data_IF_888745221008
#
_entry.id   IF_888745221008
#
_cell.length_a   1.000
_cell.length_b   1.000
_cell.length_c   1.000
_cell.angle_alpha   90.00
_cell.angle_beta   90.00
_cell.angle_gamma   90.00
#
_symmetry.space_group_name_H-M   'P 1'
#
loop_
_entity.id
_entity.type
_entity.pdbx_description
1 polymer ?
#
# COMPACT_ATOMS: atom_id res chain seq x y z
N UNK A 1 21.09 -26.47 -4.98
CA UNK A 1 20.99 -25.79 -3.22
C UNK A 1 19.65 -24.32 -2.93
N UNK A 2 19.11 -24.23 -1.90
CA UNK A 2 17.81 -22.89 -2.11
C UNK A 2 18.79 -22.03 -1.74
N UNK A 3 18.50 -20.69 -2.82
CA UNK A 3 18.92 -19.35 -2.52
C UNK A 3 17.83 -18.43 -1.88
N UNK A 4 18.64 -17.45 -0.58
CA UNK A 4 18.20 -16.77 -0.16
C UNK A 4 18.53 -15.33 -0.11
N UNK A 5 17.46 -14.33 -0.14
CA UNK A 5 17.38 -13.35 -0.02
C UNK A 5 16.47 -12.00 0.58
N UNK A 6 17.11 -11.32 0.69
CA UNK A 6 17.51 -10.41 1.86
C UNK A 6 16.88 -9.21 1.55
N UNK A 7 15.25 -8.62 1.97
CA UNK A 7 14.73 -7.42 2.07
C UNK A 7 14.82 -6.26 3.19
N UNK A 8 14.73 -5.14 3.04
CA UNK A 8 14.72 -4.53 4.47
C UNK A 8 14.20 -3.01 3.65
N UNK A 9 13.94 -2.35 5.11
CA UNK A 9 12.32 -1.14 4.80
C UNK A 9 12.92 -0.02 6.22
N UNK A 10 12.98 0.86 5.85
CA UNK A 10 12.99 1.74 6.87
C UNK A 10 12.22 3.38 6.62
N UNK A 11 11.23 3.08 5.52
CA UNK A 11 10.23 4.02 5.27
C UNK A 11 9.51 4.27 6.56
N UNK A 12 9.31 5.26 6.33
CA UNK A 12 7.90 5.87 7.49
C UNK A 12 8.43 5.57 8.93
N UNK A 13 7.13 4.30 9.31
CA UNK A 13 6.54 3.99 10.82
C UNK A 13 7.40 2.53 10.96
N UNK A 14 7.80 2.14 10.31
CA UNK A 14 8.03 0.67 10.52
C UNK A 14 9.48 0.57 10.43
N UNK A 15 10.42 -0.13 11.16
CA UNK A 15 11.68 -1.00 10.71
C UNK A 15 11.24 -2.50 10.20
N UNK A 16 11.68 -2.70 9.29
CA UNK A 16 11.14 -4.37 8.96
C UNK A 16 12.60 -4.79 8.47
N UNK A 17 13.12 -6.18 7.88
CA UNK A 17 13.69 -6.93 7.42
C UNK A 17 13.02 -8.14 7.02
N UNK A 18 13.25 -8.98 6.23
CA UNK A 18 12.79 -10.02 5.76
C UNK A 18 13.84 -11.27 5.22
N UNK A 19 13.58 -12.73 5.05
CA UNK A 19 14.17 -13.18 4.27
C UNK A 19 13.13 -14.17 3.22
N UNK A 20 13.51 -14.21 2.19
CA UNK A 20 12.54 -14.84 1.04
C UNK A 20 13.33 -16.25 1.06
N UNK A 21 12.78 -17.22 0.44
CA UNK A 21 14.17 -18.16 -0.53
C UNK A 21 13.68 -18.35 -1.52
N UNK A 22 14.39 -19.01 -2.87
CA UNK A 22 14.15 -19.07 -3.86
C UNK A 22 12.55 -19.69 -4.61
N UNK A 23 11.69 -20.01 -3.64
CA UNK A 23 10.62 -20.95 -3.85
C UNK A 23 9.70 -19.47 -3.50
N UNK A 24 10.18 -18.34 -3.38
CA UNK A 24 9.40 -17.28 -2.38
C UNK A 24 8.43 -18.24 -1.08
N UNK A 25 8.93 -18.65 -0.56
CA UNK A 25 8.57 -18.85 1.08
C UNK A 25 9.45 -17.88 1.82
N UNK A 26 8.42 -16.86 2.81
CA UNK A 26 9.21 -16.20 4.18
C UNK A 26 10.05 -17.30 4.87
N UNK A 27 11.20 -16.89 5.01
CA UNK A 27 11.90 -17.84 6.13
C UNK A 27 12.16 -17.22 7.25
N UNK A 28 12.03 -15.32 6.97
CA UNK A 28 12.21 -15.32 8.38
C UNK A 28 11.44 -13.65 8.20
N UNK A 29 10.61 -13.26 9.17
CA UNK A 29 10.59 -11.41 9.01
C UNK A 29 10.43 -10.88 10.30
N UNK A 30 11.15 -9.87 10.33
CA UNK A 30 11.04 -9.18 11.52
C UNK A 30 10.70 -7.82 11.56
N UNK A 31 9.81 -7.17 12.37
CA UNK A 31 9.41 -5.42 12.35
C UNK A 31 8.99 -4.66 13.45
N UNK A 32 9.46 -3.96 13.34
CA UNK A 32 8.99 -2.95 14.60
C UNK A 32 8.72 -1.47 14.22
N UNK A 33 7.14 -1.34 15.14
CA UNK A 33 6.82 0.29 14.66
C UNK A 33 7.41 1.26 15.53
N UNK A 34 7.90 2.19 15.01
CA UNK A 34 8.65 3.63 15.96
C UNK A 34 8.03 4.33 16.72
N UNK A 35 8.32 4.62 17.90
CA UNK A 35 7.77 4.90 18.46
C UNK A 35 7.64 6.63 18.75
N UNK A 36 6.07 7.02 18.58
CA UNK A 36 6.00 8.45 18.32
C UNK A 36 5.01 8.80 20.05
N UNK A 37 5.76 9.91 21.09
CA UNK A 37 5.64 9.89 22.10
C UNK A 37 4.00 10.63 22.43
N UNK A 38 3.24 10.68 23.30
CA UNK A 38 1.99 10.94 23.75
C UNK A 38 1.91 12.26 22.84
N UNK A 39 1.10 12.49 22.98
CA UNK A 39 0.54 13.89 22.32
C UNK A 39 1.30 14.67 20.69
N UNK A 40 1.95 13.69 20.54
CA UNK A 40 2.96 14.18 19.30
C UNK A 40 2.16 13.93 18.04
N UNK A 41 1.97 14.66 17.06
CA UNK A 41 0.88 14.01 15.52
C UNK A 41 2.13 12.90 14.56
N UNK A 42 3.10 12.95 14.86
CA UNK A 42 4.04 12.07 13.91
C UNK A 42 5.67 12.34 14.23
N UNK A 43 6.57 11.80 13.75
CA UNK A 43 7.79 11.80 14.19
C UNK A 43 8.67 12.82 13.21
N UNK A 44 9.67 13.32 13.44
CA UNK A 44 10.62 14.53 12.66
C UNK A 44 11.57 13.02 11.77
N UNK A 45 12.07 13.64 10.95
CA UNK A 45 12.88 12.38 10.05
C UNK A 45 14.33 12.32 10.78
N UNK A 46 14.35 13.21 11.41
CA UNK A 46 15.70 12.98 12.04
C UNK A 46 15.75 12.03 13.37
N UNK A 47 14.29 11.79 13.71
CA UNK A 47 13.80 10.98 15.00
C UNK A 47 13.51 9.61 14.19
N UNK A 48 13.35 9.76 13.49
CA UNK A 48 13.04 8.58 12.38
C UNK A 48 14.32 7.50 11.96
N UNK A 49 15.27 8.29 11.20
CA UNK A 49 16.69 7.97 11.17
C UNK A 49 16.82 7.24 12.16
N UNK A 50 17.65 8.38 13.45
CA UNK A 50 17.71 7.86 14.46
C UNK A 50 16.93 5.96 15.13
N UNK A 51 15.97 6.16 14.71
CA UNK A 51 15.36 5.26 15.77
C UNK A 51 15.34 4.03 14.79
N UNK A 52 15.60 3.96 13.54
CA UNK A 52 15.70 2.93 12.46
C UNK A 52 16.96 2.42 12.55
N UNK A 53 18.42 3.17 12.91
CA UNK A 53 19.33 2.80 13.33
C UNK A 53 19.69 1.76 14.11
N UNK A 54 18.96 3.01 15.04
CA UNK A 54 19.01 1.49 16.49
C UNK A 54 18.34 0.64 16.05
N UNK A 55 17.62 0.71 15.73
CA UNK A 55 16.20 -0.63 15.81
C UNK A 55 17.05 -1.66 14.71
N UNK A 56 17.38 -1.24 13.59
CA UNK A 56 17.75 -2.20 12.44
C UNK A 56 18.36 -3.41 12.55
N UNK A 57 19.48 -3.21 13.29
CA UNK A 57 20.11 -4.40 13.47
C UNK A 57 19.96 -5.45 14.17
N UNK A 58 18.85 -5.05 15.56
CA UNK A 58 18.37 -6.03 16.38
C UNK A 58 17.33 -6.91 15.48
N UNK A 59 16.55 -6.03 14.91
CA UNK A 59 15.51 -6.92 14.02
C UNK A 59 16.47 -7.89 12.87
N UNK A 60 17.43 -7.44 12.27
CA UNK A 60 18.28 -8.58 11.58
C UNK A 60 19.17 -9.42 12.63
N UNK A 61 19.29 -9.77 13.48
CA UNK A 61 19.96 -10.66 14.43
C UNK A 61 18.61 -11.53 15.12
N UNK A 62 17.29 -10.90 14.93
CA UNK A 62 16.38 -11.95 15.33
C UNK A 62 15.77 -13.18 13.91
N UNK A 63 16.40 -12.69 12.56
CA UNK A 63 16.34 -13.44 11.54
C UNK A 63 16.92 -14.79 11.42
N UNK A 64 16.84 -15.70 10.78
CA UNK A 64 17.22 -16.75 10.64
C UNK A 64 19.32 -16.39 9.78
N UNK A 65 20.26 -17.28 10.37
CA UNK A 65 21.41 -17.25 9.55
C UNK A 65 21.62 -18.18 8.44
N UNK A 66 21.55 -17.76 7.42
CA UNK A 66 21.66 -18.07 5.90
C UNK A 66 22.26 -17.65 4.92
N UNK A 67 22.74 -18.05 3.96
CA UNK A 67 23.58 -17.70 2.84
C UNK A 67 22.65 -16.60 2.22
N UNK A 68 23.12 -15.33 2.03
CA UNK A 68 22.23 -14.43 1.55
C UNK A 68 22.84 -14.36 0.09
N UNK A 69 22.15 -14.90 -0.77
CA UNK A 69 22.09 -14.61 -2.54
C UNK A 69 21.79 -13.21 -3.09
N UNK A 70 21.03 -12.23 -2.73
CA UNK A 70 20.65 -10.79 -2.92
C UNK A 70 20.11 -10.39 -1.85
N UNK A 71 20.29 -8.32 -2.09
CA UNK A 71 19.55 -7.94 -1.21
C UNK A 71 18.69 -6.99 -1.99
N UNK A 72 17.33 -6.47 -1.22
CA UNK A 72 16.26 -5.96 -1.72
C UNK A 72 16.10 -4.47 -0.93
N UNK A 73 16.07 -3.08 -1.21
CA UNK A 73 15.89 -2.37 -0.01
C UNK A 73 15.06 -1.53 -0.19
N UNK A 74 14.08 -0.64 0.21
CA UNK A 74 13.31 0.36 -0.52
C UNK A 74 14.31 1.85 -0.33
N UNK A 75 14.91 2.14 -1.65
CA UNK A 75 15.80 3.64 -1.52
C UNK A 75 15.33 4.73 -1.59
N UNK A 76 13.98 4.95 -1.79
CA UNK A 76 12.95 6.07 -1.81
C UNK A 76 11.57 6.11 -1.97
N UNK A 77 10.35 6.73 -1.66
CA UNK A 77 9.39 7.04 -1.46
C UNK A 77 8.82 6.37 -2.91
N UNK A 78 8.90 6.84 -3.97
CA UNK A 78 8.20 6.90 -5.03
C UNK A 78 9.47 6.68 -6.04
N UNK A 79 9.30 6.21 -7.11
CA UNK A 79 10.39 6.16 -8.28
C UNK A 79 9.69 7.42 -9.56
N UNK A 80 9.76 8.60 -8.78
CA UNK A 80 10.02 9.96 -9.46
C UNK A 80 11.58 10.92 -9.02
N UNK A 81 11.71 11.92 -9.79
CA UNK A 81 12.89 12.43 -9.87
C UNK A 81 12.59 13.51 -8.33
N UNK A 82 13.66 13.50 -7.58
CA UNK A 82 13.84 14.15 -6.18
C UNK A 82 12.39 13.75 -5.18
N UNK A 83 12.47 12.29 -5.91
CA UNK A 83 11.65 11.36 -4.42
C UNK A 83 12.57 11.54 -3.29
N UNK A 84 12.73 11.74 -2.49
CA UNK A 84 13.97 11.53 -1.38
C UNK A 84 12.91 11.96 0.11
N UNK A 85 13.74 11.25 1.28
CA UNK A 85 12.98 10.83 2.18
C UNK A 85 14.51 10.38 3.32
N UNK A 86 15.06 11.30 4.23
CA UNK A 86 16.26 10.31 5.22
C UNK A 86 16.12 9.54 5.77
N UNK A 87 14.68 8.83 6.16
CA UNK A 87 14.53 7.45 6.79
C UNK A 87 14.92 6.48 5.79
N UNK A 88 14.83 6.61 4.45
CA UNK A 88 15.10 5.65 3.41
C UNK A 88 16.89 5.00 3.49
N UNK A 89 17.70 6.47 4.23
CA UNK A 89 19.36 5.68 3.82
C UNK A 89 19.51 5.08 4.67
N UNK A 90 18.49 4.78 6.09
CA UNK A 90 19.21 3.88 6.91
C UNK A 90 19.39 2.49 6.09
N UNK A 91 17.88 1.82 5.91
CA UNK A 91 18.04 0.55 4.91
C UNK A 91 19.25 0.49 4.00
N UNK A 92 18.87 1.87 3.09
CA UNK A 92 19.97 2.01 1.93
C UNK A 92 21.42 1.86 2.19
N UNK A 93 21.53 2.26 3.15
CA UNK A 93 23.50 2.89 3.46
C UNK A 93 23.75 1.53 4.39
N UNK A 94 22.39 0.63 4.58
CA UNK A 94 22.73 -0.76 5.54
C UNK A 94 22.98 -1.75 3.96
N UNK A 95 21.87 -2.01 3.14
CA UNK A 95 21.86 -2.64 1.90
C UNK A 95 23.49 -2.88 1.35
N UNK A 96 23.75 -1.66 0.52
CA UNK A 96 25.25 -1.13 -0.06
C UNK A 96 25.73 -1.66 0.66
N UNK A 97 26.77 -1.37 2.41
CA UNK A 97 27.20 -2.31 3.18
C UNK A 97 27.07 -3.69 3.01
N UNK A 98 26.19 -3.95 3.23
CA UNK A 98 25.94 -5.59 3.23
C UNK A 98 26.62 -6.53 2.09
N UNK A 99 25.90 -5.61 0.83
CA UNK A 99 25.81 -6.40 -0.66
C UNK A 99 27.37 -6.21 -0.90
N UNK A 100 27.84 -5.32 -0.27
CA UNK A 100 29.99 -5.00 -1.13
C UNK A 100 30.32 -6.25 -0.12
N UNK A 101 30.32 -6.20 0.94
CA UNK A 101 30.99 -7.21 2.08
C UNK A 101 30.90 -8.65 1.71
N UNK A 102 29.04 -8.74 1.61
CA UNK A 102 29.04 -10.55 0.85
C UNK A 102 28.81 -10.63 -0.13
N UNK A 103 29.16 -9.46 -1.50
CA UNK A 103 29.88 -9.99 -3.09
C UNK A 103 28.29 -10.49 -3.23
N UNK A 104 27.46 -9.73 -3.10
CA UNK A 104 25.63 -10.33 -3.70
C UNK A 104 24.88 -9.12 -4.50
N UNK A 105 24.44 -9.20 -5.79
CA UNK A 105 23.80 -8.05 -5.94
C UNK A 105 22.57 -7.33 -5.50
N UNK A 106 22.64 -6.05 -5.43
CA UNK A 106 21.78 -4.91 -4.51
C UNK A 106 20.63 -4.56 -5.61
N UNK A 107 19.36 -4.60 -5.01
CA UNK A 107 17.82 -4.00 -5.96
C UNK A 107 17.74 -3.15 -5.07
N UNK A 108 17.29 -1.83 -5.54
CA UNK A 108 16.55 -0.50 -4.92
C UNK A 108 15.67 -0.75 -5.22
N UNK A 109 14.50 -0.58 -5.14
CA UNK A 109 13.04 -0.34 -5.22
C UNK A 109 12.40 0.99 -4.27
N UNK A 110 11.25 1.51 -4.84
CA UNK A 110 10.46 2.50 -4.27
C UNK A 110 9.97 1.58 -2.91
N UNK A 111 9.55 2.13 -1.90
CA UNK A 111 8.71 1.97 -1.02
C UNK A 111 7.02 1.04 -1.80
N UNK A 112 6.53 2.20 -2.44
CA UNK A 112 5.42 1.56 -3.37
C UNK A 112 5.52 0.57 -3.69
N UNK A 113 6.81 0.68 -4.89
CA UNK A 113 7.17 -0.93 -5.27
C UNK A 113 7.02 -2.19 -4.47
N UNK A 114 7.57 -1.86 -3.09
CA UNK A 114 7.80 -2.77 -1.88
C UNK A 114 6.24 -3.18 -1.71
N UNK A 115 4.95 -2.40 -1.62
CA UNK A 115 4.07 -2.62 -0.99
C UNK A 115 3.45 -3.75 -2.36
N UNK A 116 3.46 -3.14 -3.30
CA UNK A 116 3.01 -4.26 -4.93
C UNK A 116 3.24 -4.94 -5.27
N UNK A 117 5.08 -5.41 -5.14
CA UNK A 117 5.89 -6.82 -4.25
C UNK A 117 5.37 -7.97 -3.43
N UNK A 118 5.03 -7.05 -1.96
CA UNK A 118 4.58 -8.16 -1.39
C UNK A 118 3.38 -8.63 -1.88
N UNK A 119 2.50 -7.94 -2.51
CA UNK A 119 1.28 -8.28 -2.80
C UNK A 119 1.11 -9.50 -4.08
N UNK A 120 2.47 -9.02 -4.98
CA UNK A 120 2.63 -9.75 -5.80
C UNK A 120 2.64 -11.53 -5.61
N UNK A 121 3.57 -11.53 -4.36
CA UNK A 121 4.13 -12.78 -3.53
C UNK A 121 3.27 -13.96 -3.94
N UNK A 122 1.77 -13.79 -3.12
CA UNK A 122 0.87 -14.95 -3.09
C UNK A 122 0.25 -14.97 -4.60
N UNK A 123 0.86 -14.56 -5.48
CA UNK A 123 0.61 -15.12 -6.83
C UNK A 123 1.10 -16.19 -7.51
N UNK A 124 2.37 -16.26 -6.68
CA UNK A 124 4.04 -17.20 -7.59
C UNK A 124 4.42 -17.05 -8.91
N UNK A 125 3.61 -15.59 -9.53
CA UNK A 125 4.06 -15.20 -10.48
C UNK A 125 3.89 -13.73 -10.75
N UNK A 126 4.70 -12.72 -11.16
CA UNK A 126 4.46 -10.87 -11.24
C UNK A 126 4.10 -11.02 -12.80
N UNK A 127 3.00 -10.39 -13.07
CA UNK A 127 2.44 -10.59 -14.61
C UNK A 127 3.42 -10.41 -15.38
N UNK A 128 3.20 -11.27 -16.39
CA UNK A 128 4.45 -10.46 -17.48
C UNK A 128 3.98 -9.22 -18.55
N UNK A 129 2.46 -9.13 -18.63
CA UNK A 129 1.58 -8.06 -18.85
C UNK A 129 1.52 -7.21 -17.97
N UNK A 130 1.63 -5.57 -19.04
CA UNK A 130 1.38 -4.52 -18.26
C UNK A 130 0.45 -5.19 -16.94
N UNK A 131 0.36 -4.20 -15.68
CA UNK A 131 -0.99 -4.01 -15.19
C UNK A 131 -0.67 -2.94 -13.96
N UNK A 132 -2.54 -2.86 -13.85
CA UNK A 132 -2.04 -1.76 -12.68
C UNK A 132 -1.90 -1.79 -11.00
N UNK A 133 -1.91 -1.53 -9.98
CA UNK A 133 -1.36 -1.87 -8.80
C UNK A 133 -2.91 -0.17 -8.01
N UNK A 134 -3.92 -0.69 -7.20
CA UNK A 134 -4.40 0.47 -6.85
C UNK A 134 -3.56 0.13 -5.37
N UNK A 135 -3.41 1.12 -4.79
CA UNK A 135 -2.63 1.50 -3.78
C UNK A 135 -4.10 2.56 -2.48
N UNK A 136 -4.73 1.99 -1.39
CA UNK A 136 -5.39 2.43 -0.86
C UNK A 136 -5.38 2.81 0.58
N UNK A 137 -4.66 3.66 1.18
CA UNK A 137 -4.47 3.42 2.65
C UNK A 137 -5.22 4.76 3.31
N UNK A 138 -4.53 4.97 4.62
CA UNK A 138 -4.91 6.66 5.74
C UNK A 138 -4.60 7.16 4.82
N UNK A 139 -3.07 6.83 4.13
CA UNK A 139 -2.45 8.50 3.81
C UNK A 139 -1.82 8.55 2.19
N UNK A 140 -2.51 7.24 1.63
CA UNK A 140 -2.31 7.30 -0.05
C UNK A 140 -4.00 6.67 -0.83
N UNK A 141 -3.76 7.35 -1.86
CA UNK A 141 -4.80 6.94 -3.07
C UNK A 141 -4.79 7.30 -3.93
N UNK A 142 -3.91 5.84 -5.04
CA UNK A 142 -2.65 5.79 -6.04
C UNK A 142 -3.22 5.43 -6.57
N UNK A 143 -3.23 5.22 -8.08
CA UNK A 143 -3.24 4.20 -9.04
C UNK A 143 -1.86 4.30 -9.71
N UNK A 144 -1.10 2.81 -9.96
CA UNK A 144 0.16 2.42 -10.37
C UNK A 144 0.09 1.62 -11.66
N UNK A 145 0.67 2.26 -12.56
CA UNK A 145 0.82 1.39 -14.02
C UNK A 145 1.81 0.88 -13.19
N UNK A 146 1.86 -0.33 -13.93
CA UNK A 146 3.18 -1.49 -13.30
C UNK A 146 3.42 -2.45 -14.96
N UNK A 147 4.82 -2.73 -15.02
CA UNK A 147 5.41 -3.32 -16.06
C UNK A 147 7.01 -4.12 -15.29
N UNK A 148 6.64 -5.48 -15.96
CA UNK A 148 8.16 -5.87 -15.60
C UNK A 148 8.43 -6.55 -17.03
N UNK A 149 9.68 -5.78 -17.13
CA UNK A 149 9.90 -6.02 -18.64
C UNK A 149 11.08 -6.65 -18.93
N UNK A 150 11.26 -7.48 -18.36
CA UNK A 150 12.16 -8.47 -18.26
C UNK A 150 13.64 -8.46 -17.35
N UNK A 151 14.67 -8.88 -17.88
CA UNK A 151 16.57 -8.39 -17.42
C UNK A 151 16.31 -7.84 -16.13
N UNK A 152 15.36 -8.01 -15.13
CA UNK A 152 15.19 -7.61 -13.87
C UNK A 152 14.78 -6.46 -13.77
N UNK A 153 14.40 -5.69 -14.43
CA UNK A 153 13.59 -4.23 -14.41
C UNK A 153 12.20 -4.74 -14.48
N UNK A 154 11.68 -3.74 -13.20
CA UNK A 154 10.10 -3.39 -12.52
C UNK A 154 10.34 -1.64 -12.50
N UNK A 155 9.16 -2.09 -13.87
CA UNK A 155 8.94 -0.29 -13.69
C UNK A 155 7.21 0.26 -13.20
N UNK A 156 7.63 1.70 -12.81
CA UNK A 156 6.26 1.75 -11.87
C UNK A 156 5.95 3.36 -12.35
N UNK A 157 4.70 3.53 -12.42
CA UNK A 157 4.51 5.03 -12.57
C UNK A 157 3.00 5.29 -12.35
N UNK A 158 2.91 6.54 -11.62
CA UNK A 158 1.38 6.70 -10.85
C UNK A 158 0.98 7.61 -12.04
N UNK A 159 -0.33 6.98 -12.44
CA UNK A 159 -1.07 7.62 -13.53
C UNK A 159 -2.56 7.59 -13.04
N UNK A 160 -3.17 7.53 -11.76
CA UNK A 160 -4.04 8.16 -11.19
C UNK A 160 -4.13 8.05 -9.83
N UNK A 161 -5.04 8.93 -9.06
CA UNK A 161 -5.05 8.82 -7.56
C UNK A 161 -5.76 10.32 -6.95
N UNK A 162 -6.09 10.44 -5.93
CA UNK A 162 -6.66 11.34 -5.15
C UNK A 162 -5.44 12.82 -5.24
N UNK A 163 -6.04 13.88 -6.13
CA UNK A 163 -5.52 14.88 -5.84
C UNK A 163 -5.21 16.36 -5.05
N UNK A 164 -6.16 15.76 -3.60
CA UNK A 164 -6.43 16.57 -2.63
C UNK A 164 -6.73 15.75 -1.03
N UNK A 165 -7.82 14.93 -0.73
CA UNK A 165 -7.85 14.51 0.14
C UNK A 165 -7.53 12.40 -0.18
N UNK A 166 -7.11 11.84 0.40
CA UNK A 166 -7.31 10.48 0.78
C UNK A 166 -8.32 10.14 1.04
N UNK A 167 -8.43 8.70 0.26
CA UNK A 167 -9.74 8.25 0.65
C UNK A 167 -9.75 7.59 2.27
N UNK A 168 -8.65 7.25 2.77
CA UNK A 168 -8.69 6.84 4.91
C UNK A 168 -8.98 8.21 5.09
N UNK A 169 -8.57 9.29 4.74
CA UNK A 169 -8.53 10.44 5.61
C UNK A 169 -9.98 11.12 5.44
N UNK A 170 -10.65 10.43 4.09
CA UNK A 170 -12.23 11.03 3.87
C UNK A 170 -12.91 10.28 4.95
N UNK A 171 -12.97 8.71 5.02
CA UNK A 171 -13.44 7.91 6.09
C UNK A 171 -13.32 8.44 7.16
N UNK A 172 -11.73 8.35 7.80
CA UNK A 172 -11.49 9.29 9.59
C UNK A 172 -12.49 10.12 9.68
N UNK A 173 -12.33 11.26 8.90
CA UNK A 173 -12.77 12.75 8.92
C UNK A 173 -14.43 12.76 9.37
N UNK A 174 -15.03 11.73 8.31
CA UNK A 174 -16.31 11.40 8.41
C UNK A 174 -16.53 11.00 9.64
N UNK A 175 -16.37 9.65 10.31
CA UNK A 175 -16.10 8.50 11.12
C UNK A 175 -16.16 9.38 12.40
N UNK A 176 -15.17 10.16 12.55
CA UNK A 176 -14.60 11.33 13.61
C UNK A 176 -15.81 12.34 13.82
N UNK A 177 -16.31 12.86 13.07
CA UNK A 177 -17.29 13.77 13.13
C UNK A 177 -18.60 13.88 13.38
N UNK A 178 -18.87 11.75 13.22
CA UNK A 178 -19.81 11.17 13.95
C UNK A 178 -19.82 10.97 15.49
N UNK A 179 -18.71 10.97 15.84
CA UNK A 179 -18.03 10.57 17.31
C UNK A 179 -17.52 9.10 17.18
N UNK A 180 -17.09 8.88 16.31
CA UNK A 180 -16.18 7.59 16.39
C UNK A 180 -14.95 7.29 16.50
N UNK A 181 -14.10 6.54 17.37
CA UNK A 181 -12.92 6.71 17.77
C UNK A 181 -12.22 6.84 15.99
N UNK A 182 -10.82 7.26 16.59
CA UNK A 182 -9.94 7.20 15.57
C UNK A 182 -8.62 5.96 15.62
N UNK A 183 -8.46 5.49 14.97
CA UNK A 183 -8.91 5.24 13.05
C UNK A 183 -10.36 4.84 13.28
N UNK A 184 -11.09 5.81 12.52
CA UNK A 184 -12.53 5.65 12.27
C UNK A 184 -12.95 4.60 11.23
N UNK A 185 -12.18 3.68 10.80
CA UNK A 185 -12.21 3.03 9.30
C UNK A 185 -12.94 1.90 9.64
N UNK A 186 -12.57 1.10 11.00
CA UNK A 186 -13.62 -0.38 11.08
C UNK A 186 -14.76 0.01 12.02
N UNK A 187 -15.22 1.05 12.26
CA UNK A 187 -16.15 1.88 13.11
C UNK A 187 -17.14 2.17 11.95
N UNK A 188 -17.17 3.33 10.94
CA UNK A 188 -17.49 3.55 10.15
C UNK A 188 -17.90 2.56 9.35
N UNK A 189 -16.76 1.90 8.73
CA UNK A 189 -17.81 0.58 8.12
C UNK A 189 -18.89 -0.63 8.94
N UNK A 190 -18.52 -1.23 10.18
CA UNK A 190 -19.87 -1.32 11.23
C UNK A 190 -21.33 -0.85 11.06
N UNK A 191 -20.97 0.63 11.34
CA UNK A 191 -22.74 1.25 11.09
C UNK A 191 -22.88 1.43 9.32
N UNK A 192 -21.90 1.08 8.26
CA UNK A 192 -22.08 1.39 7.06
C UNK A 192 -22.57 0.02 6.63
N UNK A 193 -22.66 -1.48 7.26
CA UNK A 193 -23.09 -2.64 7.04
C UNK A 193 -24.70 -2.59 7.72
N UNK A 194 -24.71 -1.77 8.74
CA UNK A 194 -26.09 -2.29 9.24
C UNK A 194 -27.31 -1.98 8.40
N UNK A 195 -26.95 -0.90 7.02
CA UNK A 195 -28.15 -1.16 6.05
C UNK A 195 -27.55 -1.04 4.78
N UNK A 196 -28.19 -0.92 4.17
CA UNK A 196 -28.23 -0.94 2.26
C UNK A 196 -28.85 0.28 1.67
N UNK A 197 -29.87 1.12 2.74
CA UNK A 197 -29.68 1.99 2.10
C UNK A 197 -28.91 3.24 2.10
N UNK A 198 -29.16 4.22 1.53
CA UNK A 198 -28.50 5.67 1.30
C UNK A 198 -28.60 6.75 0.53
N UNK A 199 -28.13 7.94 0.95
CA UNK A 199 -28.63 8.82 -0.13
C UNK A 199 -27.21 9.16 -0.53
N UNK A 200 -27.14 9.09 -2.48
CA UNK A 200 -26.09 9.53 -2.76
C UNK A 200 -25.59 10.53 -2.38
N UNK A 201 -24.20 10.69 -2.13
CA UNK A 201 -22.99 11.60 -2.13
C UNK A 201 -22.19 11.78 -3.83
N UNK A 202 -21.64 12.71 -4.03
CA UNK A 202 -21.31 13.24 -5.52
C UNK A 202 -19.71 12.18 -5.22
N UNK A 203 -19.10 11.93 -6.63
CA UNK A 203 -18.15 11.14 -6.90
C UNK A 203 -17.50 12.18 -7.81
N UNK A 204 -16.06 12.74 -7.67
CA UNK A 204 -15.64 13.41 -9.07
C UNK A 204 -14.34 12.76 -8.74
N UNK A 205 -14.05 12.84 -10.70
CA UNK A 205 -13.04 11.94 -11.18
C UNK A 205 -13.40 12.67 -12.30
N UNK A 206 -11.82 13.41 -12.75
CA UNK A 206 -11.77 13.94 -14.02
C UNK A 206 -10.09 13.72 -14.29
N UNK A 207 -10.39 13.15 -16.18
CA UNK A 207 -8.80 12.71 -16.48
C UNK A 207 -8.03 11.64 -15.68
N UNK A 208 -8.53 10.70 -15.01
CA UNK A 208 -8.35 9.56 -14.28
C UNK A 208 -7.75 9.46 -12.65
N UNK A 209 -8.29 11.36 -12.25
CA UNK A 209 -8.10 11.40 -11.31
C UNK A 209 -8.99 12.04 -10.29
N UNK A 210 -8.58 11.55 -8.82
CA UNK A 210 -10.15 11.50 -8.08
C UNK A 210 -10.16 12.88 -7.12
N UNK A 211 -10.89 13.78 -6.92
CA UNK A 211 -11.39 14.07 -5.59
C UNK A 211 -12.30 13.82 -4.50
N UNK A 212 -11.91 14.12 -3.36
CA UNK A 212 -12.52 13.57 -2.49
C UNK A 212 -12.90 14.77 -1.68
N UNK A 213 -12.44 16.19 -1.57
CA UNK A 213 -12.53 17.29 -0.89
C UNK A 213 -14.41 17.20 -0.98
N UNK A 214 -15.21 17.34 -1.99
CA UNK A 214 -15.76 17.56 -2.54
C UNK A 214 -17.01 16.87 -1.62
N UNK A 215 -16.64 15.34 -2.22
CA UNK A 215 -17.93 14.64 -1.26
C UNK A 215 -17.60 14.51 -0.08
N UNK A 216 -16.31 14.92 0.70
CA UNK A 216 -16.04 14.91 1.90
C UNK A 216 -17.02 15.82 2.63
N UNK A 217 -16.94 17.25 1.75
CA UNK A 217 -17.65 18.33 2.71
C UNK A 217 -19.26 18.27 2.24
N UNK A 218 -19.92 17.27 1.14
CA UNK A 218 -21.23 17.23 1.26
C UNK A 218 -21.56 16.09 2.09
N UNK A 219 -20.72 15.42 2.55
CA UNK A 219 -20.67 14.05 3.25
C UNK A 219 -21.11 14.98 5.23
N UNK A 220 -20.05 16.09 5.23
CA UNK A 220 -20.08 16.79 6.71
C UNK A 220 -20.95 17.83 6.78
N UNK A 221 -21.72 18.55 5.60
CA UNK A 221 -22.70 19.23 6.01
C UNK A 221 -24.24 18.32 6.15
N UNK A 222 -24.23 16.99 5.88
CA UNK A 222 -25.52 16.08 6.37
C UNK A 222 -25.20 15.88 7.67
N UNK A 223 -24.07 16.20 8.61
CA UNK A 223 -23.77 15.63 9.92
C UNK A 223 -24.92 16.66 10.90
N UNK A 224 -25.28 16.69 11.85
CA UNK A 224 -25.97 17.45 12.67
C UNK A 224 -26.61 16.62 14.18
N UNK A 225 -26.42 17.42 14.90
CA UNK A 225 -26.54 16.18 16.78
C UNK A 225 -27.61 15.57 16.67
N UNK A 226 -28.47 15.97 15.76
CA UNK A 226 -30.41 15.50 15.49
C UNK A 226 -30.17 14.02 14.79
N UNK A 227 -28.95 13.56 14.18
CA UNK A 227 -28.78 12.52 13.44
C UNK A 227 -29.13 11.36 14.32
N UNK A 228 -29.92 10.29 13.74
CA UNK A 228 -31.19 8.98 14.38
C UNK A 228 -29.55 8.02 13.58
N UNK A 229 -29.47 7.28 14.76
CA UNK A 229 -28.25 5.68 14.43
C UNK A 229 -28.42 5.54 12.86
N UNK A 230 -29.82 5.18 12.61
CA UNK A 230 -29.88 4.85 11.06
C UNK A 230 -29.52 5.97 10.33
N UNK A 231 -29.81 7.48 10.54
CA UNK A 231 -29.41 8.26 9.34
C UNK A 231 -27.40 7.61 9.45
N UNK A 232 -26.95 7.87 10.47
CA UNK A 232 -25.37 7.73 10.97
C UNK A 232 -25.26 6.57 9.59
N UNK A 233 -25.79 5.65 9.97
CA UNK A 233 -25.29 4.33 9.11
C UNK A 233 -25.56 4.55 7.57
N UNK A 234 -26.77 5.21 7.43
CA UNK A 234 -27.08 5.37 5.70
C UNK A 234 -25.84 6.36 5.23
N UNK A 235 -25.37 7.59 6.09
CA UNK A 235 -24.61 8.02 5.52
C UNK A 235 -22.53 7.29 5.63
N UNK A 236 -22.47 6.56 6.39
CA UNK A 236 -21.54 5.55 6.94
C UNK A 236 -21.44 5.05 4.85
N UNK A 237 -22.67 3.90 5.00
CA UNK A 237 -22.95 3.57 3.85
C UNK A 237 -22.77 4.17 2.64
N UNK A 238 -23.13 5.37 2.33
CA UNK A 238 -22.97 6.42 1.14
C UNK A 238 -21.63 7.09 1.42
N UNK A 239 -20.32 6.85 2.07
CA UNK A 239 -19.34 7.02 2.07
C UNK A 239 -18.62 6.37 1.28
N UNK A 240 -18.72 5.04 1.89
CA UNK A 240 -18.15 3.79 1.29
C UNK A 240 -18.58 3.66 -0.76
N UNK A 241 -19.25 4.26 -0.57
CA UNK A 241 -20.42 4.15 -1.92
C UNK A 241 -19.69 5.29 -2.86
N UNK A 242 -19.39 6.53 -2.32
CA UNK A 242 -19.06 7.16 -3.38
C UNK A 242 -17.74 7.25 -3.57
N UNK A 243 -16.75 6.52 -2.53
CA UNK A 243 -15.60 6.28 -3.19
C UNK A 243 -15.19 5.09 -3.91
N UNK A 244 -16.49 3.83 -3.82
CA UNK A 244 -16.04 3.03 -4.54
C UNK A 244 -16.40 3.49 -5.68
N UNK A 245 -17.45 4.39 -5.95
CA UNK A 245 -18.34 4.83 -7.54
C UNK A 245 -16.56 5.65 -8.12
N UNK A 246 -15.85 6.32 -7.16
CA UNK A 246 -14.83 6.82 -7.75
C UNK A 246 -13.61 6.14 -8.19
N UNK A 247 -13.58 5.00 -7.19
CA UNK A 247 -12.45 4.18 -7.56
C UNK A 247 -12.91 3.41 -9.13
N UNK A 248 -13.80 2.97 -9.38
CA UNK A 248 -14.52 2.46 -10.37
C UNK A 248 -14.37 3.27 -11.56
N UNK A 249 -14.68 4.83 -11.57
CA UNK A 249 -14.20 5.76 -12.45
C UNK A 249 -12.80 5.76 -13.20
N UNK A 250 -12.10 5.97 -11.86
CA UNK A 250 -10.88 5.97 -12.20
C UNK A 250 -10.07 4.68 -13.13
N UNK A 251 -10.60 3.49 -12.37
CA UNK A 251 -9.89 2.37 -13.09
C UNK A 251 -10.46 2.56 -14.42
N UNK A 252 -11.50 2.70 -14.71
CA UNK A 252 -12.62 2.15 -16.39
C UNK A 252 -11.55 3.45 -17.32
N UNK A 253 -11.26 4.63 -16.81
CA UNK A 253 -10.33 5.55 -17.79
C UNK A 253 -8.96 4.90 -18.14
N UNK A 254 -8.35 4.68 -17.44
CA UNK A 254 -6.82 3.63 -17.33
C UNK A 254 -7.06 2.72 -18.12
N UNK A 255 -7.66 1.71 -17.52
CA UNK A 255 -8.38 0.59 -18.59
C UNK A 255 -8.88 0.68 -19.69
N UNK A 256 -8.87 1.49 -19.93
CA UNK A 256 -9.68 1.97 -21.39
C UNK A 256 -8.81 2.44 -22.93
N UNK A 257 -7.38 3.49 -21.87
CA UNK A 257 -6.21 3.85 -22.34
C UNK A 257 -4.91 2.50 -22.90
N UNK A 258 -4.74 1.94 -21.75
CA UNK A 258 -3.95 0.85 -21.48
C UNK A 258 -4.98 -0.68 -21.35
N UNK A 259 -4.36 -1.45 -22.66
CA UNK A 259 -4.78 -2.96 -22.49
C UNK A 259 -4.45 -3.64 -21.12
N UNK A 260 -4.77 -3.66 -20.51
CA UNK A 260 -4.58 -3.80 -18.69
C UNK A 260 -5.33 -5.13 -18.31
N UNK A 261 -5.06 -6.27 -17.94
CA UNK A 261 -6.31 -7.29 -17.39
C UNK A 261 -5.79 -7.93 -15.90
N UNK A 262 -4.80 -7.24 -15.42
CA UNK A 262 -4.91 -6.98 -14.16
C UNK A 262 -5.07 -6.06 -13.15
N UNK A 263 -5.04 -6.19 -12.21
CA UNK A 263 -5.60 -5.37 -10.90
C UNK A 263 -5.20 -5.73 -9.67
N UNK A 264 -4.11 -5.02 -9.13
CA UNK A 264 -3.59 -5.38 -7.73
C UNK A 264 -4.25 -4.10 -7.05
N UNK A 265 -4.74 -4.72 -5.40
CA UNK A 265 -5.43 -3.86 -4.69
C UNK A 265 -4.42 -4.33 -3.30
N UNK A 266 -3.97 -2.85 -2.51
CA UNK A 266 -3.16 -2.73 -1.46
C UNK A 266 -3.21 -1.52 -0.91
N UNK A 267 -3.41 -1.76 0.46
CA UNK A 267 -3.41 -0.68 1.37
C UNK A 267 -4.75 -0.81 2.71
N UNK A 268 -4.17 -0.48 3.41
CA UNK A 268 -5.39 -0.66 4.76
C UNK A 268 -7.12 -0.55 4.49
N UNK A 269 -7.50 0.53 4.41
CA UNK A 269 -8.42 0.72 3.48
C UNK A 269 -9.07 -0.47 2.37
N UNK A 270 -8.12 -0.63 1.64
CA UNK A 270 -8.93 -2.51 0.94
C UNK A 270 -9.50 -3.35 1.71
N UNK A 271 -8.79 -3.26 2.81
CA UNK A 271 -9.73 -4.39 3.92
C UNK A 271 -11.14 -4.07 4.27
N UNK A 272 -11.71 -2.74 3.93
CA UNK A 272 -13.08 -2.41 4.01
C UNK A 272 -14.05 -3.42 3.26
N UNK A 273 -14.55 -4.63 3.91
CA UNK A 273 -15.82 -5.62 2.76
C UNK A 273 -16.38 -4.81 1.76
N UNK A 274 -16.91 -3.83 1.78
CA UNK A 274 -18.07 -3.30 1.34
C UNK A 274 -17.25 -2.98 -0.06
N UNK A 275 -15.55 -2.51 0.02
CA UNK A 275 -15.12 -1.77 -0.93
C UNK A 275 -14.96 -3.09 -1.60
N UNK A 276 -14.15 -3.77 -0.80
CA UNK A 276 -13.50 -5.16 -1.78
C UNK A 276 -14.71 -5.70 -2.39
N UNK A 277 -15.74 -6.17 -1.65
CA UNK A 277 -17.06 -7.20 -2.36
C UNK A 277 -17.11 -6.35 -3.82
N UNK A 278 -17.21 -4.75 -4.12
CA UNK A 278 -17.64 -3.75 -4.75
C UNK A 278 -16.26 -3.83 -6.26
N UNK A 279 -15.15 -4.02 -5.40
CA UNK A 279 -13.68 -4.41 -6.39
C UNK A 279 -13.91 -5.47 -7.05
N UNK A 280 -14.66 -6.80 -6.37
CA UNK A 280 -14.60 -8.03 -7.01
C UNK A 280 -15.46 -8.02 -8.47
N UNK A 281 -16.89 -7.05 -8.01
CA UNK A 281 -18.15 -7.33 -8.79
C UNK A 281 -17.54 -6.40 -9.85
N UNK A 282 -16.77 -5.44 -9.76
CA UNK A 282 -16.37 -4.14 -10.87
C UNK A 282 -15.30 -4.93 -12.09
N UNK A 283 -14.44 -5.49 -11.19
CA UNK A 283 -13.28 -6.28 -12.09
C UNK A 283 -13.82 -7.56 -12.57
N UNK A 284 -14.82 -8.32 -12.22
CA UNK A 284 -15.46 -9.99 -12.45
C UNK A 284 -16.56 -9.02 -14.17
N UNK A 285 -17.33 -7.84 -14.03
CA UNK A 285 -17.97 -7.39 -15.02
C UNK A 285 -16.94 -6.48 -16.09
N UNK A 286 -15.67 -6.37 -15.87
CA UNK A 286 -15.16 -5.61 -16.89
C UNK A 286 -13.60 -6.73 -17.14
N UNK A 287 -14.22 -8.20 -16.66
CA UNK A 287 -12.77 -9.02 -17.10
C UNK A 287 -11.36 -9.13 -16.38
N UNK A 288 -11.01 -7.98 -15.65
CA UNK A 288 -10.29 -7.83 -15.24
C UNK A 288 -10.14 -9.04 -13.86
N UNK A 289 -8.72 -9.62 -13.68
CA UNK A 289 -8.57 -10.14 -12.48
C UNK A 289 -8.16 -9.63 -11.84
N UNK A 290 -8.63 -9.34 -10.28
CA UNK A 290 -8.56 -8.82 -8.74
C UNK A 290 -7.28 -9.30 -8.00
N UNK A 291 -6.25 -9.20 -7.44
CA UNK A 291 -5.73 -9.62 -6.51
C UNK A 291 -5.64 -8.58 -5.47
N UNK A 292 -6.40 -8.92 -4.55
CA UNK A 292 -6.13 -8.18 -3.31
C UNK A 292 -5.16 -8.65 -1.89
N UNK A 293 -3.71 -7.96 -1.80
CA UNK A 293 -3.18 -7.76 -1.13
C UNK A 293 -3.65 -8.63 0.57
N UNK A 294 -2.80 -9.92 1.48
CA UNK A 294 -3.48 -10.21 2.77
C UNK A 294 -3.02 -8.87 3.59
N UNK A 295 -4.07 -8.34 4.73
CA UNK A 295 -3.64 -7.16 5.53
C UNK A 295 -2.59 -7.19 5.81
N UNK A 296 -1.57 -8.40 6.74
CA UNK A 296 -0.96 -8.46 7.02
C UNK A 296 0.49 -7.92 5.95
N UNK A 297 0.48 -7.92 4.56
CA UNK A 297 1.42 -7.29 3.89
C UNK A 297 0.43 -6.39 3.28
N UNK A 298 -0.25 -5.48 3.57
CA UNK A 298 -0.82 -4.34 3.29
C UNK A 298 -0.35 -3.02 4.43
N UNK A 299 0.63 -3.91 5.19
CA UNK A 299 1.49 -2.19 6.16
C UNK A 299 2.10 -2.69 5.92
N UNK A 300 3.70 -1.48 6.20
CA UNK A 300 4.96 -1.56 5.86
C UNK A 300 5.64 -2.53 6.21
N UNK A 301 6.56 -3.11 5.25
CA UNK A 301 6.95 -4.82 5.90
C UNK A 301 8.21 -4.59 4.67
N UNK A 302 9.06 -5.77 4.63
CA UNK A 302 10.43 -5.66 3.66
C UNK A 302 10.12 -6.98 2.71
N UNK A 303 9.14 -7.97 3.28
CA UNK A 303 8.56 -8.99 2.27
C UNK A 303 8.87 -8.87 1.20
N UNK A 304 8.22 -7.37 0.63
CA UNK A 304 8.11 -7.02 -0.52
C UNK A 304 9.42 -6.63 -1.21
N UNK A 305 10.35 -6.24 -0.60
CA UNK A 305 11.90 -6.46 -1.37
C UNK A 305 12.13 -7.41 -1.21
N UNK A 306 12.41 -8.21 -0.25
CA UNK A 306 12.64 -9.44 -0.75
C UNK A 306 12.40 -10.37 -1.72
N UNK A 307 10.79 -10.79 -2.13
CA UNK A 307 10.13 -11.17 -3.07
C UNK A 307 10.98 -10.54 -4.31
N UNK A 308 10.97 -9.26 -4.58
CA UNK A 308 11.15 -8.46 -5.82
C UNK A 308 12.74 -8.73 -5.74
N UNK A 309 13.72 -8.98 -5.34
CA UNK A 309 15.00 -9.73 -5.61
C UNK A 309 14.97 -10.53 -5.81
N UNK A 310 14.09 -11.98 -5.30
CA UNK A 310 14.15 -13.33 -5.11
C UNK A 310 14.09 -13.24 -7.02
N UNK A 311 12.41 -12.68 -7.05
CA UNK A 311 11.95 -13.02 -8.64
C UNK A 311 12.59 -12.43 -9.26
N UNK A 312 13.18 -11.09 -9.48
CA UNK A 312 14.69 -10.74 -10.52
C UNK A 312 15.89 -11.94 -10.56
N UNK A 313 16.32 -12.33 -9.58
CA UNK A 313 17.37 -13.27 -10.06
C UNK A 313 16.68 -14.47 -10.10
N UNK A 314 15.40 -14.94 -10.12
CA UNK A 314 15.56 -16.71 -10.45
C UNK A 314 14.45 -16.51 -11.46
N UNK A 315 13.75 -15.60 -12.24
CA UNK A 315 13.43 -15.42 -13.33
C UNK A 315 14.26 -15.34 -14.67
N UNK A 316 15.79 -14.97 -14.44
CA UNK A 316 16.78 -14.63 -15.22
C UNK A 316 17.42 -16.47 -15.73
N UNK A 317 16.68 -17.38 -15.06
CA UNK A 317 16.62 -19.15 -15.68
C UNK A 317 15.57 -19.24 -16.48
#
# INVERSE_FOLDING_TARGET
>A
MKRYYLGIDTSCYTTSCAIVDSDFHIVGEARKILEVKPGERGLQQSNMVFQHTKVLPKLMSELPQVPISGIGVSGFPRREERSYMPAFMVGLGQGQTLSHLMNVPLHIFAHQENHILAALRDLKNIPNEPFLALHLSGGTTELVYCHYQGNGIFESHIVGGSKDLQGGQYVDRIGVALGLPFPAGKHLEALALQTTEYEPLPSSVKDGWISFAGPCSAAMRRINNAMSDIDKSKLARAVFTSIGNALEKMITYHTKEKSVRVLIAVGGVMSNSLLRKRMETYCKRNHLQLHVAQPQFSVDNATGNAFGVAYLQESRG
#
